data_IF_262849754256
#
_entry.id   IF_262849754256
#
_cell.length_a   1.000
_cell.length_b   1.000
_cell.length_c   1.000
_cell.angle_alpha   90.00
_cell.angle_beta   90.00
_cell.angle_gamma   90.00
#
_symmetry.space_group_name_H-M   'P 1'
#
loop_
_entity.id
_entity.type
_entity.pdbx_description
1 polymer ?
#
# COMPACT_ATOMS: atom_id res chain seq x y z
N UNK A 1 -7.56 13.51 10.43
CA UNK A 1 -6.74 12.08 10.63
C UNK A 1 -5.55 11.88 11.60
N UNK A 2 -5.02 11.04 11.80
CA UNK A 2 -3.85 10.78 12.62
C UNK A 2 -3.13 9.83 11.30
N UNK A 3 -1.68 9.56 11.89
CA UNK A 3 -1.38 8.41 11.17
C UNK A 3 -1.24 7.12 10.77
N UNK A 4 -2.05 7.07 12.33
CA UNK A 4 -2.92 5.70 12.67
C UNK A 4 -3.67 5.23 11.86
N UNK A 5 -4.87 5.56 11.48
CA UNK A 5 -6.12 6.06 10.87
C UNK A 5 -5.76 5.37 9.60
N UNK A 6 -5.02 6.26 8.93
CA UNK A 6 -4.24 6.47 7.40
C UNK A 6 -3.50 4.93 7.09
N UNK A 7 -3.30 4.03 8.12
CA UNK A 7 -2.62 2.97 8.41
C UNK A 7 -3.56 2.27 8.01
N UNK A 8 -4.76 2.38 8.63
CA UNK A 8 -5.76 1.29 9.06
C UNK A 8 -6.15 1.24 7.30
N UNK A 9 -6.79 2.62 7.35
CA UNK A 9 -7.34 2.49 5.57
C UNK A 9 -6.46 2.03 4.33
N UNK A 10 -4.85 2.09 4.32
CA UNK A 10 -4.70 1.83 3.19
C UNK A 10 -4.46 0.09 3.77
N UNK A 11 -4.39 -0.27 4.83
CA UNK A 11 -4.16 -1.93 5.41
C UNK A 11 -5.07 -2.66 5.04
N UNK A 12 -6.67 -1.61 5.11
CA UNK A 12 -7.92 -2.38 5.13
C UNK A 12 -8.27 -2.65 3.81
N UNK A 13 -7.80 -1.39 2.57
CA UNK A 13 -7.89 -1.16 1.37
C UNK A 13 -6.95 -2.33 0.33
N UNK A 14 -5.57 -2.33 0.79
CA UNK A 14 -4.86 -3.18 0.33
C UNK A 14 -5.63 -5.15 0.52
N UNK A 15 -6.01 -5.14 1.44
CA UNK A 15 -6.64 -6.69 2.12
C UNK A 15 -7.76 -6.82 1.38
N UNK A 16 -8.56 -5.30 1.33
CA UNK A 16 -10.26 -6.24 0.25
C UNK A 16 -9.64 -5.89 -1.39
N UNK A 17 -9.11 -5.03 -1.52
CA UNK A 17 -8.31 -5.35 -3.22
C UNK A 17 -8.18 -6.61 -3.62
N UNK A 18 -6.93 -7.15 -2.53
CA UNK A 18 -6.07 -8.33 -2.68
C UNK A 18 -6.86 -9.70 -2.68
N UNK A 19 -7.88 -9.46 -1.94
CA UNK A 19 -9.07 -10.63 -1.78
C UNK A 19 -10.26 -10.45 -2.82
N UNK A 20 -10.40 -9.27 -3.53
CA UNK A 20 -11.27 -9.30 -5.02
C UNK A 20 -10.42 -9.70 -5.92
N UNK A 21 -9.42 -9.76 -5.74
CA UNK A 21 -8.53 -10.16 -7.24
C UNK A 21 -8.22 -11.55 -7.24
N UNK A 22 -9.02 -12.33 -5.98
CA UNK A 22 -9.19 -13.73 -6.46
C UNK A 22 -10.50 -14.33 -7.13
N UNK A 23 -11.57 -13.24 -7.47
CA UNK A 23 -12.85 -13.93 -7.79
C UNK A 23 -12.63 -12.83 -9.05
N UNK A 24 -13.16 -13.90 -10.11
CA UNK A 24 -13.01 -12.79 -11.60
C UNK A 24 -14.17 -11.68 -11.77
N UNK A 25 -13.84 -10.69 -12.14
CA UNK A 25 -14.06 -8.97 -12.14
C UNK A 25 -13.40 -8.57 -13.06
N UNK A 26 -14.41 -7.18 -13.72
CA UNK A 26 -13.65 -6.46 -14.89
C UNK A 26 -12.88 -5.57 -14.65
N UNK A 27 -12.60 -5.49 -13.07
CA UNK A 27 -12.10 -4.49 -12.67
C UNK A 27 -10.29 -4.90 -11.85
N UNK A 28 -10.08 -6.15 -11.24
CA UNK A 28 -8.99 -6.35 -10.34
C UNK A 28 -9.24 -7.99 -10.64
N UNK A 29 -8.52 -8.90 -12.14
CA UNK A 29 -8.49 -9.66 -11.98
C UNK A 29 -7.40 -10.68 -13.37
N UNK A 30 -7.26 -11.43 -14.06
CA UNK A 30 -6.00 -11.78 -14.66
C UNK A 30 -6.73 -10.96 -16.38
N UNK A 31 -7.84 -10.81 -16.59
CA UNK A 31 -8.66 -10.56 -17.92
C UNK A 31 -9.11 -8.69 -17.63
N UNK A 32 -8.93 -8.31 -16.12
CA UNK A 32 -9.62 -6.57 -15.55
C UNK A 32 -8.94 -6.03 -16.13
N UNK A 33 -9.15 -4.98 -15.92
CA UNK A 33 -8.88 -3.79 -16.12
C UNK A 33 -7.50 -3.16 -15.30
N UNK A 34 -7.91 -3.80 -14.17
CA UNK A 34 -6.05 -4.06 -13.54
C UNK A 34 -5.72 -5.41 -14.06
N UNK A 35 -4.68 -5.82 -14.33
CA UNK A 35 -4.04 -7.42 -14.95
C UNK A 35 -3.57 -7.63 -13.90
N UNK A 36 -3.89 -8.85 -12.61
CA UNK A 36 -3.65 -8.67 -11.59
C UNK A 36 -3.34 -10.83 -11.37
N UNK A 37 -1.95 -11.73 -11.04
CA UNK A 37 -2.71 -12.79 -10.80
C UNK A 37 -2.41 -13.26 -9.53
N UNK A 38 -2.75 -14.32 -8.78
CA UNK A 38 -2.39 -14.87 -7.48
C UNK A 38 -1.15 -14.54 -6.76
N UNK A 39 -0.55 -14.58 -7.19
CA UNK A 39 0.65 -14.04 -6.56
C UNK A 39 0.59 -12.44 -6.45
N UNK A 40 0.66 -11.34 -7.12
CA UNK A 40 0.02 -10.30 -7.09
C UNK A 40 -0.87 -9.78 -5.89
N UNK A 41 -2.25 -10.57 -5.76
CA UNK A 41 -3.20 -10.62 -4.92
C UNK A 41 -2.60 -10.84 -3.52
N UNK A 42 -1.48 -11.81 -3.57
CA UNK A 42 -1.31 -12.11 -2.27
C UNK A 42 0.19 -11.04 -1.18
N UNK A 43 0.47 -10.59 -2.25
CA UNK A 43 1.26 -9.18 -2.34
C UNK A 43 0.68 -7.75 -1.60
N UNK A 44 -0.21 -7.98 -2.34
CA UNK A 44 -1.64 -7.06 -1.94
C UNK A 44 -1.86 -7.09 -0.61
N UNK A 45 -2.24 -8.66 -0.30
CA UNK A 45 -2.78 -8.85 1.39
C UNK A 45 -1.81 -8.84 2.29
N UNK A 46 -0.17 -9.30 2.07
CA UNK A 46 0.78 -9.15 2.59
C UNK A 46 1.30 -7.76 3.40
N UNK A 47 1.32 -6.79 2.23
CA UNK A 47 1.41 -5.25 2.43
C UNK A 47 -0.24 -4.54 3.31
N UNK A 48 -0.82 -5.02 2.99
CA UNK A 48 -1.87 -4.81 4.07
C UNK A 48 -1.84 -4.76 4.96
N UNK A 49 -1.23 -6.52 5.84
CA UNK A 49 -1.39 -7.05 6.81
C UNK A 49 -0.01 -6.09 7.65
N UNK A 50 1.19 -5.83 6.86
CA UNK A 50 2.04 -4.67 7.09
C UNK A 50 1.66 -3.47 8.06
N UNK A 51 0.80 -2.89 6.78
CA UNK A 51 0.08 -1.57 7.48
C UNK A 51 -0.49 -1.79 8.76
N UNK A 52 -1.34 -2.63 8.95
CA UNK A 52 -2.18 -2.88 9.96
C UNK A 52 -1.39 -3.18 11.31
N UNK A 53 -0.43 -4.14 10.56
CA UNK A 53 0.17 -4.64 11.81
C UNK A 53 1.46 -3.36 12.63
N UNK A 54 1.87 -3.01 11.63
CA UNK A 54 2.91 -1.81 11.91
C UNK A 54 2.29 -0.65 13.12
N UNK A 55 1.16 -0.17 12.61
CA UNK A 55 0.21 0.68 13.04
C UNK A 55 -0.15 0.35 14.70
N UNK A 56 -0.17 -1.16 14.40
CA UNK A 56 -0.44 -1.75 15.87
C UNK A 56 0.09 -1.68 17.24
N UNK A 57 1.80 -2.60 16.57
CA UNK A 57 2.83 -3.00 16.93
C UNK A 57 3.56 -1.26 17.72
N UNK A 58 3.99 -0.66 16.34
CA UNK A 58 4.48 0.67 17.19
C UNK A 58 3.94 1.87 16.91
N UNK A 59 3.51 1.98 18.50
CA UNK A 59 2.48 3.27 18.53
C UNK A 59 3.36 4.12 18.66
N UNK A 60 3.10 5.64 18.23
CA UNK A 60 3.57 6.84 17.70
C UNK A 60 5.02 7.33 17.12
N UNK A 61 4.95 5.59 16.07
CA UNK A 61 5.83 5.93 14.61
C UNK A 61 4.88 5.34 13.95
N UNK A 62 3.67 5.36 13.71
CA UNK A 62 2.72 5.28 12.31
C UNK A 62 3.17 6.03 11.29
N UNK A 63 3.73 7.04 11.46
CA UNK A 63 3.86 8.13 9.76
C UNK A 63 5.06 7.91 9.43
N UNK A 64 6.13 7.01 10.46
CA UNK A 64 7.19 6.38 9.80
C UNK A 64 7.25 4.94 9.14
N UNK A 65 5.95 4.03 9.59
CA UNK A 65 5.15 3.18 8.65
C UNK A 65 4.86 3.56 7.24
N UNK A 66 3.97 4.57 7.78
CA UNK A 66 3.84 4.91 6.32
C UNK A 66 4.68 5.27 5.50
N UNK A 67 5.97 6.24 6.06
CA UNK A 67 7.08 6.52 4.65
C UNK A 67 8.02 5.39 4.42
N UNK A 68 8.02 4.19 5.15
CA UNK A 68 8.85 2.74 4.82
C UNK A 68 7.87 1.99 3.61
N UNK A 69 6.69 2.21 3.73
CA UNK A 69 5.66 1.44 2.93
C UNK A 69 5.77 2.24 1.72
N UNK A 70 5.50 3.52 1.94
CA UNK A 70 5.40 4.79 0.40
C UNK A 70 6.93 4.50 -0.32
N UNK A 71 7.92 4.53 0.40
CA UNK A 71 9.21 4.41 -0.14
C UNK A 71 9.33 2.97 -0.50
N UNK A 72 9.20 1.65 -0.16
CA UNK A 72 9.17 0.25 -0.66
C UNK A 72 8.48 0.49 -1.70
N UNK A 73 6.91 1.04 -1.55
CA UNK A 73 6.25 1.04 -3.24
C UNK A 73 6.80 1.80 -4.52
N UNK A 74 6.90 2.63 -4.03
CA UNK A 74 8.35 3.58 -4.95
C UNK A 74 9.09 2.64 -5.41
N UNK A 75 10.18 2.03 -5.09
CA UNK A 75 10.86 1.01 -5.10
C UNK A 75 10.05 0.31 -6.58
N UNK A 76 9.51 -1.10 -5.92
CA UNK A 76 7.88 -1.57 -6.59
C UNK A 76 7.98 -1.68 -7.78
N UNK A 77 7.91 -0.07 -7.75
CA UNK A 77 6.82 0.89 -8.88
C UNK A 77 7.98 0.71 -10.29
N UNK A 78 8.99 1.67 -9.65
CA UNK A 78 9.86 1.52 -10.28
C UNK A 78 10.78 0.24 -11.05
N UNK A 79 11.06 -0.67 -10.55
CA UNK A 79 11.06 -1.83 -11.15
C UNK A 79 9.68 -2.25 -11.56
N UNK A 80 9.16 -2.55 -11.42
CA UNK A 80 7.34 -2.52 -12.47
C UNK A 80 7.35 -1.92 -13.89
N UNK A 81 8.00 -0.27 -13.64
CA UNK A 81 8.44 0.60 -14.82
C UNK A 81 9.41 -0.03 -15.68
N UNK A 82 10.45 -0.69 -14.87
CA UNK A 82 12.16 -1.17 -15.48
C UNK A 82 11.43 -2.46 -16.20
N UNK A 83 10.53 -3.29 -15.91
CA UNK A 83 10.42 -4.67 -16.51
C UNK A 83 9.87 -4.48 -17.57
N UNK A 84 10.15 -5.04 -18.82
CA UNK A 84 9.60 -4.75 -19.77
C UNK A 84 8.35 -6.45 -20.06
N UNK A 85 7.43 -6.08 -20.60
CA UNK A 85 6.01 -7.00 -20.68
C UNK A 85 5.21 -7.16 -19.82
N UNK A 86 4.30 -7.92 -19.54
CA UNK A 86 2.79 -7.88 -19.02
C UNK A 86 3.58 -8.36 -17.17
N UNK A 87 5.03 -9.09 -17.20
CA UNK A 87 5.13 -10.15 -15.64
C UNK A 87 6.23 -9.32 -15.46
N UNK A 88 6.02 -8.49 -14.16
CA UNK A 88 7.27 -8.24 -13.10
C UNK A 88 8.15 -8.94 -12.38
N UNK A 89 9.05 -9.39 -12.83
CA UNK A 89 9.85 -10.27 -11.68
C UNK A 89 9.59 -11.77 -12.66
N UNK A 90 8.98 -12.09 -13.48
CA UNK A 90 8.48 -13.03 -14.41
C UNK A 90 7.52 -13.20 -13.57
N UNK A 91 6.54 -13.52 -12.92
CA UNK A 91 5.67 -13.86 -11.83
C UNK A 91 4.65 -13.07 -11.23
N UNK A 92 4.52 -11.78 -11.58
CA UNK A 92 3.84 -11.04 -11.16
C UNK A 92 3.17 -10.25 -12.24
N UNK A 93 1.78 -10.66 -12.42
CA UNK A 93 0.99 -10.06 -13.58
C UNK A 93 0.62 -8.68 -13.24
N UNK A 94 0.99 -7.62 -14.77
CA UNK A 94 1.09 -6.16 -14.37
C UNK A 94 0.49 -6.03 -15.52
N UNK A 95 -0.31 -4.28 -15.75
CA UNK A 95 -0.01 -4.08 -17.10
C UNK A 95 -0.09 -2.92 -16.95
N UNK A 96 -0.53 -1.96 -18.01
CA UNK A 96 -0.19 -0.59 -18.10
C UNK A 96 -0.82 0.20 -17.29
N UNK A 97 -2.41 0.30 -16.95
CA UNK A 97 -2.84 0.76 -15.87
C UNK A 97 -2.62 0.38 -14.74
N UNK A 98 -2.20 -0.69 -14.20
CA UNK A 98 -1.65 -1.01 -12.85
C UNK A 98 0.12 -0.23 -13.20
N UNK A 99 0.31 -0.47 -13.58
CA UNK A 99 1.79 0.35 -13.31
C UNK A 99 1.61 2.17 -12.65
N UNK A 100 0.79 2.93 -13.36
CA UNK A 100 0.30 4.49 -13.46
C UNK A 100 -0.42 4.04 -11.83
N UNK A 101 -1.40 2.95 -11.41
CA UNK A 101 -1.81 3.38 -9.92
C UNK A 101 -1.08 2.80 -8.99
N UNK A 102 -0.16 2.07 -9.18
CA UNK A 102 0.93 1.92 -8.14
C UNK A 102 1.48 2.93 -7.84
N UNK A 103 2.38 3.81 -8.86
CA UNK A 103 2.96 4.73 -8.82
C UNK A 103 2.36 5.95 -8.18
N UNK A 104 1.35 6.49 -8.70
CA UNK A 104 0.06 7.14 -7.81
C UNK A 104 -0.17 6.62 -6.16
N UNK A 105 -0.32 5.95 -6.17
CA UNK A 105 -0.45 5.90 -4.86
C UNK A 105 0.94 4.97 -3.86
N UNK A 106 1.87 4.94 -4.83
CA UNK A 106 3.17 4.86 -3.44
C UNK A 106 3.37 6.59 -3.05
N UNK A 107 3.40 7.31 -4.27
CA UNK A 107 3.31 8.73 -3.46
C UNK A 107 2.43 9.28 -2.64
N UNK A 108 0.77 9.24 -2.73
CA UNK A 108 0.04 9.15 -1.66
C UNK A 108 0.45 8.75 -0.91
N UNK A 109 1.14 7.62 -0.16
CA UNK A 109 1.39 6.71 0.73
C UNK A 109 2.49 7.32 1.50
N UNK A 110 3.58 7.60 0.85
CA UNK A 110 4.53 8.60 1.15
C UNK A 110 4.48 9.40 1.72
N UNK A 111 3.81 10.72 0.71
CA UNK A 111 3.29 11.97 0.85
C UNK A 111 2.79 11.71 2.16
N UNK A 112 1.22 11.08 2.85
CA UNK A 112 0.68 10.97 4.12
C UNK A 112 1.64 10.52 4.51
N UNK A 113 2.59 9.90 4.85
CA UNK A 113 3.77 9.92 6.21
C UNK A 113 4.08 10.63 6.71
N UNK A 114 4.62 12.34 5.49
CA UNK A 114 4.68 13.48 5.79
C UNK A 114 4.12 14.54 6.80
N UNK A 115 2.28 14.25 6.41
CA UNK A 115 1.89 15.20 5.96
C UNK A 115 0.98 14.90 7.64
N UNK A 116 0.73 13.60 7.63
CA UNK A 116 -0.31 13.24 9.19
C UNK A 116 0.71 12.90 10.42
N UNK A 117 -0.04 12.86 11.65
CA UNK A 117 0.86 12.94 12.53
C UNK A 117 0.58 11.98 13.88
N UNK A 118 1.73 11.10 13.79
CA UNK A 118 1.25 10.11 15.06
C UNK A 118 0.27 10.14 16.72
N UNK A 119 -0.57 9.46 16.52
CA UNK A 119 -1.38 9.83 17.68
C UNK A 119 -1.00 10.17 19.41
N UNK A 120 0.04 9.35 19.32
CA UNK A 120 1.00 9.39 20.93
C UNK A 120 1.33 10.82 21.37
N UNK A 121 1.82 11.17 19.85
CA UNK A 121 2.95 12.88 20.17
C UNK A 121 1.91 14.18 20.51
N UNK A 122 0.43 13.42 19.78
CA UNK A 122 -0.62 14.56 19.96
C UNK A 122 -1.09 14.81 21.39
N UNK A 123 -1.45 13.43 21.97
CA UNK A 123 -1.52 13.63 23.56
C UNK A 123 -0.85 13.83 24.47
N UNK A 124 0.77 14.01 24.37
CA UNK A 124 1.53 14.17 24.78
C UNK A 124 1.83 15.68 24.89
N UNK A 125 2.16 16.46 24.01
CA UNK A 125 1.84 17.95 23.97
C UNK A 125 0.92 18.61 24.28
N UNK A 126 -0.80 17.88 24.31
CA UNK A 126 -1.72 18.58 25.24
C UNK A 126 -2.05 18.51 26.32
N UNK A 127 -1.17 17.80 27.14
CA UNK A 127 -0.96 17.40 28.42
C UNK A 127 -0.41 18.10 29.35
N UNK A 128 0.83 18.51 28.69
CA UNK A 128 2.13 19.81 28.50
C UNK A 128 2.13 21.29 28.21
N UNK A 129 0.81 21.64 27.42
CA UNK A 129 0.87 22.93 26.60
C UNK A 129 -0.23 23.09 28.13
#
# INVERSE_FOLDING_TARGET
>A
MNARVICYVFGITFILVGLLGFIENPLVSETGFFAVNWLHNLVHIIAGAAFILGARTCPGYESNVLKAMGSGGIVVTLVNFLTEGEKMLFLIQVNQADRWLHLGLAIIVLVSGFIFRDAQTRQWKALNT
#
